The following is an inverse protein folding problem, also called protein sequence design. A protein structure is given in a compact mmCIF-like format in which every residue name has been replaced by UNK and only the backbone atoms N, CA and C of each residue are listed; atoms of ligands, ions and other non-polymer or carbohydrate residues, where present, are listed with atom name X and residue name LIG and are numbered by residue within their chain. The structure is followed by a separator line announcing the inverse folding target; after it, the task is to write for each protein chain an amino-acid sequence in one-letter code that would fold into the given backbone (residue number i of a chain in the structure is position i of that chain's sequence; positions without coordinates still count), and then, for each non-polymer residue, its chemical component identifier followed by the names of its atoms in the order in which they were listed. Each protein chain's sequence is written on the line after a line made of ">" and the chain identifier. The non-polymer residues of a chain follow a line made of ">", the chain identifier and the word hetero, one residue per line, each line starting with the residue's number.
data_IF_041631163232
#
_entry.id   IF_041631163232
#
_cell.length_a   1.000
_cell.length_b   1.000
_cell.length_c   1.000
_cell.angle_alpha   90.00
_cell.angle_beta   90.00
_cell.angle_gamma   90.00
#
_symmetry.space_group_name_H-M   'P 1'
#
loop_
_entity.id
_entity.type
_entity.pdbx_description
1 polymer ?
#
# COMPACT_ATOMS: atom_id res chain seq x y z
N UNK A 1 21.61 -11.60 34.45
CA UNK A 1 20.34 -10.56 34.89
C UNK A 1 19.69 -12.03 35.82
N UNK A 2 19.52 -11.55 37.06
CA UNK A 2 18.42 -12.70 37.75
C UNK A 2 17.28 -12.09 37.71
N UNK A 3 16.62 -12.85 37.66
CA UNK A 3 15.52 -13.16 37.09
C UNK A 3 14.69 -13.32 38.69
N UNK A 4 14.45 -12.08 38.59
CA UNK A 4 13.90 -12.22 40.63
C UNK A 4 12.81 -13.28 40.30
N UNK A 5 12.88 -13.91 41.79
CA UNK A 5 11.84 -15.13 41.83
C UNK A 5 10.10 -15.14 41.88
N UNK A 6 9.74 -13.81 41.16
CA UNK A 6 8.07 -13.87 41.10
C UNK A 6 7.78 -13.72 39.28
N UNK A 7 9.05 -14.21 38.47
CA UNK A 7 8.50 -14.54 37.26
C UNK A 7 7.62 -15.83 37.18
N UNK A 8 6.54 -15.93 36.26
CA UNK A 8 6.35 -17.55 35.82
C UNK A 8 7.15 -17.86 35.29
N UNK A 9 7.81 -18.71 35.64
CA UNK A 9 8.69 -20.09 35.10
C UNK A 9 8.30 -21.20 34.37
N UNK A 10 7.64 -20.88 33.02
CA UNK A 10 7.28 -22.34 32.40
C UNK A 10 7.44 -23.75 33.45
N UNK A 11 7.25 -25.00 33.37
CA UNK A 11 7.69 -25.95 34.20
C UNK A 11 7.13 -27.13 32.61
N UNK A 12 8.59 -27.46 32.26
CA UNK A 12 8.71 -28.91 31.70
C UNK A 12 8.77 -29.97 32.15
N UNK A 13 8.21 -30.97 31.63
CA UNK A 13 8.16 -32.54 32.06
C UNK A 13 9.30 -32.80 31.43
N UNK A 14 9.84 -32.31 30.12
CA UNK A 14 11.26 -33.03 29.24
C UNK A 14 12.47 -32.17 29.92
N UNK A 15 13.14 -32.86 30.49
CA UNK A 15 14.67 -32.13 30.56
C UNK A 15 15.32 -31.52 29.33
N UNK A 16 15.07 -32.06 28.10
CA UNK A 16 15.29 -30.94 26.95
C UNK A 16 14.95 -30.32 26.58
N UNK A 17 13.48 -29.81 27.05
CA UNK A 17 12.75 -28.98 26.55
C UNK A 17 13.20 -27.83 27.98
N UNK A 18 13.41 -28.01 29.44
CA UNK A 18 13.99 -26.88 30.18
C UNK A 18 15.23 -26.50 29.48
N UNK A 19 16.28 -27.40 28.83
CA UNK A 19 17.48 -27.09 28.80
C UNK A 19 17.41 -26.36 27.41
N UNK A 20 16.56 -26.37 26.67
CA UNK A 20 16.21 -25.59 25.75
C UNK A 20 15.28 -23.98 25.87
N UNK A 21 14.78 -24.27 27.03
CA UNK A 21 14.21 -23.29 27.27
C UNK A 21 15.27 -21.96 28.41
N UNK A 22 16.25 -22.55 29.24
CA UNK A 22 17.59 -21.98 29.43
C UNK A 22 18.62 -21.22 28.63
N UNK A 23 18.50 -21.94 27.33
CA UNK A 23 19.31 -21.70 26.28
C UNK A 23 18.59 -20.69 25.52
N UNK A 24 17.53 -20.72 24.82
CA UNK A 24 16.53 -19.68 25.10
C UNK A 24 16.83 -18.05 25.73
N UNK A 25 16.36 -18.28 27.09
CA UNK A 25 16.28 -17.39 27.93
C UNK A 25 17.84 -16.67 28.35
N UNK A 26 19.01 -17.56 28.13
CA UNK A 26 20.67 -17.43 28.36
C UNK A 26 21.04 -16.27 26.81
N UNK A 27 20.23 -16.30 25.61
CA UNK A 27 20.69 -15.92 24.84
C UNK A 27 20.81 -14.31 24.81
N UNK A 28 21.12 -13.72 24.15
CA UNK A 28 21.24 -12.00 23.93
C UNK A 28 19.96 -11.70 23.42
N UNK A 29 19.14 -10.34 23.70
CA UNK A 29 18.15 -10.03 22.98
C UNK A 29 18.02 -10.30 21.47
N UNK A 30 19.26 -10.07 20.19
CA UNK A 30 19.22 -10.07 19.12
C UNK A 30 20.07 -11.43 18.58
N UNK A 31 20.02 -12.49 19.67
CA UNK A 31 21.54 -13.17 19.06
C UNK A 31 20.66 -14.72 18.26
N UNK A 32 20.92 -15.09 16.96
CA UNK A 32 20.12 -16.58 16.00
C UNK A 32 20.44 -17.56 17.07
N UNK A 33 19.29 -18.31 17.16
CA UNK A 33 19.57 -18.91 17.72
C UNK A 33 20.78 -19.92 16.93
N UNK A 34 21.51 -20.86 17.59
CA UNK A 34 22.74 -21.83 16.88
C UNK A 34 21.79 -22.86 15.96
N UNK A 35 22.09 -23.40 14.79
CA UNK A 35 21.12 -24.10 13.69
C UNK A 35 21.24 -25.52 14.68
N UNK A 36 21.62 -26.24 15.69
CA UNK A 36 21.68 -27.10 15.94
C UNK A 36 20.94 -27.06 17.50
N UNK A 37 20.05 -25.97 17.33
CA UNK A 37 19.02 -25.89 18.75
C UNK A 37 17.26 -25.33 17.95
N UNK A 38 17.89 -24.96 16.60
CA UNK A 38 16.84 -24.46 16.21
C UNK A 38 15.38 -25.44 15.68
N UNK A 39 15.59 -26.89 15.84
CA UNK A 39 14.56 -27.85 16.17
C UNK A 39 14.44 -28.43 17.03
N UNK A 40 15.19 -28.23 18.28
CA UNK A 40 14.89 -28.53 19.30
C UNK A 40 13.46 -27.34 20.34
N UNK A 41 13.97 -26.15 19.73
CA UNK A 41 13.39 -24.94 20.53
C UNK A 41 12.30 -24.87 19.25
N UNK A 42 11.74 -25.21 18.08
CA UNK A 42 11.16 -24.94 17.24
C UNK A 42 9.85 -26.20 18.07
N UNK A 43 10.11 -27.51 18.12
CA UNK A 43 9.55 -28.31 18.97
C UNK A 43 8.83 -27.68 20.54
N UNK A 44 9.62 -27.20 21.36
CA UNK A 44 9.40 -26.36 22.61
C UNK A 44 8.59 -25.36 22.06
N UNK A 45 8.66 -24.73 21.08
CA UNK A 45 7.68 -23.33 21.47
C UNK A 45 6.30 -23.23 21.26
N UNK A 46 5.42 -24.60 20.89
CA UNK A 46 4.17 -24.66 20.93
C UNK A 46 3.79 -24.83 22.49
N UNK A 47 5.06 -25.61 23.58
CA UNK A 47 4.32 -25.55 25.19
C UNK A 47 4.50 -24.66 25.78
N UNK A 48 5.89 -23.57 24.77
CA UNK A 48 5.95 -22.13 25.98
C UNK A 48 4.62 -21.61 25.62
N UNK A 49 4.15 -21.28 24.17
CA UNK A 49 2.93 -20.76 23.86
C UNK A 49 1.33 -21.04 24.23
N UNK A 50 1.15 -22.79 24.86
CA UNK A 50 0.40 -22.77 25.42
C UNK A 50 0.32 -22.74 26.94
N UNK A 51 1.43 -22.83 27.79
CA UNK A 51 2.01 -22.30 28.94
C UNK A 51 1.40 -21.16 29.33
N UNK A 52 1.50 -20.28 28.05
CA UNK A 52 1.77 -18.60 28.52
C UNK A 52 0.18 -18.39 28.23
N UNK A 53 -0.78 -19.32 27.79
CA UNK A 53 -1.68 -18.83 27.08
C UNK A 53 -2.85 -19.16 28.27
N UNK A 54 -2.62 -20.61 28.97
CA UNK A 54 -3.36 -21.11 30.00
C UNK A 54 -2.88 -19.94 30.86
N UNK A 55 -1.84 -19.16 31.50
CA UNK A 55 -1.33 -18.58 32.35
C UNK A 55 -2.08 -17.18 32.45
N UNK A 56 -2.43 -16.51 31.12
CA UNK A 56 -3.25 -15.72 30.49
C UNK A 56 -4.47 -15.59 31.17
N UNK A 57 -4.95 -16.38 31.12
CA UNK A 57 -6.76 -16.49 31.16
C UNK A 57 -6.86 -16.95 32.68
N UNK A 58 -5.71 -17.28 33.47
CA UNK A 58 -6.16 -17.26 35.00
C UNK A 58 -5.39 -15.94 35.69
N UNK A 59 -4.70 -14.91 34.80
CA UNK A 59 -4.05 -14.23 36.05
C UNK A 59 -4.02 -12.34 34.78
N UNK A 60 -4.93 -12.27 34.07
CA UNK A 60 -5.35 -11.76 33.51
C UNK A 60 -4.92 -9.83 33.36
N UNK A 61 -4.40 -9.50 35.15
CA UNK A 61 -4.37 -8.31 35.52
C UNK A 61 -2.65 -7.96 36.24
N UNK A 62 -2.13 -9.31 36.08
CA UNK A 62 -0.71 -9.20 36.83
C UNK A 62 0.30 -7.99 36.05
N UNK A 63 1.33 -7.11 36.29
CA UNK A 63 2.21 -6.19 35.83
C UNK A 63 3.15 -6.93 35.60
N UNK A 64 3.77 -7.97 36.60
CA UNK A 64 4.26 -8.67 36.78
C UNK A 64 4.37 -10.02 35.06
N UNK A 65 3.49 -10.52 35.07
CA UNK A 65 2.88 -11.45 33.93
C UNK A 65 3.21 -10.57 32.44
N UNK A 66 2.83 -9.58 32.69
CA UNK A 66 3.23 -8.70 31.39
C UNK A 66 4.31 -8.30 30.66
N UNK A 67 5.58 -8.36 31.67
CA UNK A 67 6.79 -8.18 31.98
C UNK A 67 7.17 -9.52 31.61
N UNK A 68 7.15 -10.52 32.23
CA UNK A 68 7.43 -12.17 31.54
C UNK A 68 7.37 -12.52 29.97
N UNK A 69 5.88 -11.48 29.59
CA UNK A 69 5.66 -11.97 28.18
C UNK A 69 6.59 -10.81 27.08
N UNK A 70 6.63 -9.61 28.14
CA UNK A 70 7.72 -8.66 27.45
C UNK A 70 9.05 -9.40 27.08
N UNK A 71 9.60 -10.03 28.12
CA UNK A 71 11.01 -10.86 28.05
C UNK A 71 10.80 -12.19 26.92
N UNK A 72 10.25 -12.73 27.11
CA UNK A 72 10.11 -14.28 26.44
C UNK A 72 9.21 -14.02 25.37
N UNK A 73 8.15 -13.23 25.14
CA UNK A 73 7.73 -13.19 23.50
C UNK A 73 8.35 -12.62 22.92
N UNK A 74 8.57 -11.69 23.32
CA UNK A 74 9.03 -10.24 22.36
C UNK A 74 10.22 -9.93 22.45
N UNK A 75 11.12 -10.69 22.92
CA UNK A 75 12.49 -10.33 22.94
C UNK A 75 13.57 -11.74 22.38
N UNK A 76 12.72 -12.90 22.90
CA UNK A 76 13.56 -13.96 22.31
C UNK A 76 12.71 -14.39 21.01
N UNK A 77 10.89 -14.49 21.66
CA UNK A 77 10.71 -15.44 20.28
C UNK A 77 10.22 -14.55 19.25
N UNK A 78 9.72 -13.58 19.24
CA UNK A 78 9.61 -12.48 18.31
C UNK A 78 10.54 -12.62 17.09
N UNK A 79 11.75 -12.79 17.53
CA UNK A 79 13.15 -12.68 16.81
C UNK A 79 13.42 -13.95 15.80
N UNK A 80 12.41 -15.00 16.36
CA UNK A 80 12.89 -16.38 15.72
C UNK A 80 12.05 -15.93 14.19
N UNK A 81 12.92 -17.06 13.13
CA UNK A 81 12.29 -17.01 11.45
C UNK A 81 11.00 -17.32 11.43
N UNK A 82 10.43 -17.80 10.54
CA UNK A 82 8.89 -18.46 10.42
C UNK A 82 9.01 -20.07 10.46
N UNK A 83 10.74 -20.11 10.21
CA UNK A 83 10.44 -21.50 9.91
C UNK A 83 10.55 -22.57 11.81
N UNK A 84 11.36 -21.37 12.42
CA UNK A 84 11.58 -21.41 13.99
C UNK A 84 10.35 -21.42 14.93
N UNK A 85 9.69 -20.30 14.51
CA UNK A 85 8.38 -19.92 15.06
C UNK A 85 7.18 -19.73 14.51
N UNK A 86 6.48 -20.87 14.27
CA UNK A 86 4.72 -20.36 14.32
C UNK A 86 3.83 -19.77 14.53
N UNK A 87 4.22 -18.44 13.90
CA UNK A 87 3.08 -17.14 14.79
C UNK A 87 1.90 -16.88 14.68
N UNK A 88 1.08 -17.97 14.07
CA UNK A 88 0.28 -18.98 13.45
C UNK A 88 -0.70 -19.39 15.44
N UNK A 89 0.41 -20.02 16.23
CA UNK A 89 -0.18 -20.86 17.56
C UNK A 89 -0.13 -18.78 18.73
N UNK A 90 -0.07 -17.86 18.04
CA UNK A 90 -0.66 -16.77 19.08
C UNK A 90 -1.81 -17.00 19.00
N UNK A 91 -2.79 -16.96 20.07
CA UNK A 91 -3.69 -16.91 20.60
C UNK A 91 -4.64 -15.36 20.59
N UNK A 92 -5.96 -15.46 20.09
CA UNK A 92 -6.77 -14.21 20.16
C UNK A 92 -6.32 -13.34 21.45
N UNK A 93 -6.40 -14.16 22.83
CA UNK A 93 -5.91 -14.06 24.28
C UNK A 93 -4.52 -13.16 24.26
N UNK A 94 -4.12 -13.49 23.39
CA UNK A 94 -2.62 -12.72 23.57
C UNK A 94 -2.60 -11.05 22.87
N UNK A 95 -3.56 -11.11 21.90
CA UNK A 95 -3.56 -10.04 20.97
C UNK A 95 -4.65 -9.29 22.27
N UNK A 96 -5.61 -9.94 22.55
CA UNK A 96 -6.86 -8.98 23.85
C UNK A 96 -5.71 -8.50 24.73
N UNK A 97 -4.58 -9.01 25.47
CA UNK A 97 -3.62 -8.78 26.25
C UNK A 97 -2.93 -7.71 26.20
N UNK A 98 -2.44 -7.31 25.06
CA UNK A 98 -1.21 -6.57 24.41
C UNK A 98 -2.22 -5.11 23.35
N UNK A 99 -3.23 -5.46 23.01
CA UNK A 99 -4.26 -3.77 22.44
C UNK A 99 -5.70 -4.43 23.14
N UNK A 100 -6.10 -4.11 24.38
CA UNK A 100 -7.45 -4.48 24.86
C UNK A 100 -8.09 -3.32 24.65
N UNK A 101 -7.82 -2.09 24.92
CA UNK A 101 -8.19 -1.06 24.02
C UNK A 101 -9.02 -1.00 22.62
N UNK A 102 -8.19 -1.52 21.56
CA UNK A 102 -8.37 -1.35 20.36
C UNK A 102 -9.51 -2.87 20.10
N UNK A 103 -9.05 -4.43 20.54
CA UNK A 103 -9.17 -5.97 20.61
C UNK A 103 -10.84 -5.74 19.82
N UNK A 104 -11.92 -5.49 20.88
CA UNK A 104 -13.54 -5.52 20.06
C UNK A 104 -13.04 -5.00 18.26
N UNK A 105 -12.88 -4.14 17.60
CA UNK A 105 -13.11 -3.41 16.84
C UNK A 105 -11.94 -4.65 15.87
N UNK A 106 -10.85 -4.82 17.17
CA UNK A 106 -9.58 -5.52 15.53
C UNK A 106 -10.06 -6.66 15.45
N UNK A 107 -10.77 -7.62 16.51
CA UNK A 107 -11.50 -8.94 16.48
C UNK A 107 -12.45 -8.67 15.09
N UNK A 108 -13.06 -7.65 15.01
CA UNK A 108 -14.35 -7.38 14.06
C UNK A 108 -13.48 -7.40 12.76
N UNK A 109 -12.53 -6.51 12.67
CA UNK A 109 -11.35 -6.45 11.34
C UNK A 109 -10.93 -7.55 10.73
N UNK A 110 -10.46 -8.65 11.65
CA UNK A 110 -10.04 -10.03 11.32
C UNK A 110 -10.98 -10.82 11.34
N UNK A 111 -12.58 -10.72 11.23
CA UNK A 111 -13.19 -11.71 11.14
C UNK A 111 -14.00 -10.50 9.40
N UNK A 112 -13.71 -9.90 9.01
CA UNK A 112 -13.34 -9.33 7.84
C UNK A 112 -12.73 -9.67 6.81
N UNK A 113 -11.37 -9.59 7.48
CA UNK A 113 -10.08 -10.37 7.08
C UNK A 113 -10.20 -11.18 5.91
N UNK A 114 -10.79 -12.32 6.37
CA UNK A 114 -11.62 -13.62 6.06
C UNK A 114 -12.26 -13.63 4.07
N UNK A 115 -12.54 -12.49 4.67
CA UNK A 115 -13.53 -12.23 3.10
C UNK A 115 -12.50 -11.92 1.81
N UNK A 116 -12.30 -12.23 1.02
CA UNK A 116 -11.57 -12.14 -0.06
C UNK A 116 -12.22 -10.42 -0.76
N UNK A 117 -10.93 -9.94 -0.72
CA UNK A 117 -10.83 -8.74 -1.66
C UNK A 117 -11.85 -7.35 -0.70
N UNK A 118 -12.19 -7.54 0.70
CA UNK A 118 -13.03 -6.88 1.37
C UNK A 118 -12.48 -5.14 1.16
N UNK A 119 -13.59 -4.80 0.55
CA UNK A 119 -13.64 -3.32 0.50
C UNK A 119 -13.78 -2.53 1.53
N UNK A 120 -14.42 -3.44 2.75
CA UNK A 120 -14.71 -2.46 3.48
C UNK A 120 -13.71 -1.99 5.19
N UNK A 121 -12.79 -3.48 4.84
CA UNK A 121 -11.32 -3.33 4.98
C UNK A 121 -10.10 -2.15 4.64
N UNK A 122 -10.24 -1.81 3.11
CA UNK A 122 -9.38 -1.03 2.89
C UNK A 122 -10.22 0.15 3.01
N UNK A 123 -11.17 0.42 2.82
CA UNK A 123 -11.79 2.06 2.80
C UNK A 123 -11.97 2.55 4.47
N UNK A 124 -12.15 1.64 5.15
CA UNK A 124 -12.65 2.16 6.41
C UNK A 124 -11.09 2.85 7.33
N UNK A 125 -11.06 4.43 7.40
CA UNK A 125 -10.48 4.99 8.75
C UNK A 125 -10.24 4.58 9.94
N UNK A 126 -11.48 3.76 10.58
CA UNK A 126 -11.15 2.91 11.89
C UNK A 126 -10.62 1.99 11.46
N UNK A 127 -10.46 1.36 10.76
CA UNK A 127 -9.35 -0.19 10.47
C UNK A 127 -7.94 0.31 10.25
N UNK A 128 -8.06 1.63 9.36
CA UNK A 128 -6.18 2.09 9.41
C UNK A 128 -5.82 2.45 11.23
N UNK A 129 -6.24 3.05 11.47
CA UNK A 129 -6.42 3.67 12.95
C UNK A 129 -5.64 1.92 13.72
N UNK A 130 -6.49 0.88 13.72
CA UNK A 130 -6.28 -0.02 14.30
C UNK A 130 -5.09 -0.85 14.12
N UNK A 131 -4.82 -0.79 12.20
CA UNK A 131 -3.43 -1.34 11.49
C UNK A 131 -2.39 -0.28 12.14
N UNK A 132 -2.52 0.60 12.34
CA UNK A 132 -1.63 1.16 12.78
C UNK A 132 -1.25 1.24 13.74
N UNK A 133 -1.84 1.12 15.04
CA UNK A 133 -1.18 0.56 15.96
C UNK A 133 -0.97 -1.04 16.23
N UNK A 134 -1.85 -2.21 15.62
CA UNK A 134 -1.14 -3.10 15.94
C UNK A 134 0.31 -3.28 14.89
N UNK A 135 0.24 -2.46 13.94
CA UNK A 135 1.43 -2.74 13.55
C UNK A 135 2.87 -1.17 14.50
N UNK A 136 2.55 -0.99 15.04
CA UNK A 136 3.26 0.00 15.94
C UNK A 136 3.76 -1.00 16.99
N UNK A 137 2.48 -1.61 17.59
CA UNK A 137 3.21 -2.30 18.77
C UNK A 137 3.97 -3.28 18.19
N UNK A 138 3.74 -4.19 16.87
CA UNK A 138 4.41 -5.64 16.55
C UNK A 138 5.80 -4.54 16.39
N UNK A 139 6.27 -3.95 15.49
CA UNK A 139 7.58 -3.49 15.35
C UNK A 139 8.37 -2.71 17.02
N UNK A 140 7.91 -2.16 17.78
CA UNK A 140 8.16 -2.13 19.48
C UNK A 140 8.29 -3.91 20.44
N UNK A 141 7.62 -4.63 19.77
CA UNK A 141 7.59 -6.28 20.35
C UNK A 141 8.59 -6.90 19.19
N UNK A 142 9.26 -6.03 18.30
CA UNK A 142 10.42 -7.05 17.82
C UNK A 142 10.04 -8.10 16.28
N UNK A 143 8.68 -7.69 16.28
CA UNK A 143 7.66 -8.24 15.17
C UNK A 143 9.04 -7.87 13.56
N UNK A 144 9.46 -8.39 12.88
CA UNK A 144 10.13 -7.82 11.55
C UNK A 144 8.54 -7.81 10.54
N UNK A 145 9.21 -6.69 9.93
CA UNK A 145 8.61 -6.36 8.58
C UNK A 145 8.82 -7.44 7.48
N UNK A 146 8.23 -7.57 6.78
CA UNK A 146 8.45 -8.85 5.96
C UNK A 146 9.10 -8.46 4.34
N UNK A 147 9.87 -8.19 3.40
CA UNK A 147 10.50 -7.93 2.49
C UNK A 147 9.57 -8.35 1.31
N UNK A 148 8.73 -7.15 0.38
CA UNK A 148 8.31 -7.92 -1.07
C UNK A 148 9.28 -8.37 -2.13
N UNK A 149 9.16 -10.19 -2.05
CA UNK A 149 10.03 -10.59 -2.74
C UNK A 149 9.61 -9.91 -4.27
N UNK A 150 8.51 -9.51 -4.51
CA UNK A 150 8.03 -9.21 -6.12
C UNK A 150 7.98 -7.86 -5.81
N UNK A 151 8.87 -7.00 -6.45
CA UNK A 151 8.99 -5.38 -6.76
C UNK A 151 9.96 -4.48 -6.56
N UNK A 152 10.03 -3.41 -6.25
CA UNK A 152 10.74 -2.43 -6.09
C UNK A 152 11.57 -2.49 -4.93
N UNK A 153 13.10 -2.52 -4.78
CA UNK A 153 13.60 -2.17 -3.46
C UNK A 153 12.57 -1.40 -2.33
N UNK A 154 13.10 -1.56 -0.96
CA UNK A 154 12.36 -0.72 -0.20
C UNK A 154 10.61 -1.10 0.06
N UNK A 155 10.04 -1.74 0.02
CA UNK A 155 8.61 -2.47 0.38
C UNK A 155 8.42 -3.51 1.22
N UNK A 156 7.78 -3.31 2.22
CA UNK A 156 7.53 -4.06 3.27
C UNK A 156 5.94 -4.39 3.56
N UNK A 157 5.70 -5.59 4.08
CA UNK A 157 4.15 -6.29 4.55
C UNK A 157 4.85 -5.80 6.20
N UNK A 158 4.16 -5.60 6.51
CA UNK A 158 3.63 -4.80 7.92
C UNK A 158 2.93 -6.07 8.46
N UNK A 159 3.15 -6.76 9.45
CA UNK A 159 2.52 -7.76 10.15
C UNK A 159 2.08 -7.43 11.47
N UNK A 160 0.62 -8.36 11.93
CA UNK A 160 0.68 -7.88 13.42
C UNK A 160 1.34 -9.31 14.20
N UNK A 161 0.97 -9.50 15.53
CA UNK A 161 1.89 -10.26 16.18
C UNK A 161 1.64 -11.76 15.97
N UNK A 162 0.87 -12.41 15.34
CA UNK A 162 0.21 -13.73 14.81
C UNK A 162 1.02 -13.65 12.88
N UNK A 163 1.45 -12.34 12.71
CA UNK A 163 2.22 -12.65 11.26
C UNK A 163 1.22 -12.30 10.07
N UNK A 164 -0.05 -12.36 10.49
CA UNK A 164 -0.80 -11.58 9.29
C UNK A 164 -0.59 -10.07 9.01
N UNK A 165 -0.63 -10.04 7.63
CA UNK A 165 -0.53 -8.46 6.67
C UNK A 165 -1.63 -7.93 7.11
N UNK A 166 -0.98 -6.80 7.56
CA UNK A 166 -2.26 -5.28 7.63
C UNK A 166 -1.80 -4.30 6.99
N UNK A 167 -1.07 -4.12 6.21
CA UNK A 167 -0.57 -3.18 5.44
C UNK A 167 0.58 -3.29 4.99
N UNK A 168 1.23 -2.07 3.83
CA UNK A 168 1.85 -1.93 2.89
C UNK A 168 2.83 -1.36 3.39
N UNK A 169 4.41 -1.20 3.82
CA UNK A 169 4.50 -0.16 3.90
C UNK A 169 5.76 0.05 2.97
N UNK A 170 5.85 1.38 2.59
CA UNK A 170 6.72 1.96 1.80
C UNK A 170 7.91 2.97 2.35
N UNK A 171 9.05 3.08 2.83
CA UNK A 171 10.10 4.00 3.49
C UNK A 171 10.32 4.83 2.12
N UNK A 172 10.29 6.09 2.48
CA UNK A 172 10.77 7.37 1.32
C UNK A 172 12.13 7.14 0.82
N UNK A 173 13.03 7.02 2.11
CA UNK A 173 14.42 6.70 1.46
C UNK A 173 14.92 5.93 1.07
N UNK A 174 14.39 4.76 0.86
CA UNK A 174 14.66 3.92 0.12
C UNK A 174 13.93 3.60 -1.24
N UNK A 175 13.05 4.27 -1.88
CA UNK A 175 13.04 4.83 -3.77
C UNK A 175 14.18 4.91 -4.37
N UNK A 176 13.93 4.37 -5.49
CA UNK A 176 14.89 3.87 -6.67
C UNK A 176 15.67 5.00 -6.45
N UNK A 177 15.43 6.48 -6.75
CA UNK A 177 16.23 7.60 -7.14
C UNK A 177 16.63 8.15 -5.91
N UNK A 178 15.39 8.20 -4.85
CA UNK A 178 16.10 8.57 -3.66
C UNK A 178 17.34 7.79 -2.65
N UNK A 179 17.66 6.55 -3.17
CA UNK A 179 18.62 5.80 -2.26
C UNK A 179 19.81 5.82 -3.21
N UNK A 180 19.77 6.20 -4.35
CA UNK A 180 21.56 7.32 -5.09
C UNK A 180 21.90 8.07 -4.70
N UNK A 181 23.20 8.04 -4.71
CA UNK A 181 24.21 9.02 -4.78
C UNK A 181 23.57 10.26 -5.33
N UNK A 182 24.04 11.37 -4.54
CA UNK A 182 24.09 12.61 -4.89
C UNK A 182 24.67 13.48 -6.62
N UNK A 183 25.49 12.46 -6.75
CA UNK A 183 26.00 12.78 -8.22
C UNK A 183 24.96 12.47 -9.12
N UNK A 184 24.32 10.78 -9.05
CA UNK A 184 23.69 10.38 -9.62
C UNK A 184 22.24 10.52 -10.04
N UNK A 185 21.81 11.89 -8.84
CA UNK A 185 20.16 12.20 -8.76
C UNK A 185 20.94 13.43 -10.02
N UNK A 186 22.08 14.10 -9.42
CA UNK A 186 22.25 15.39 -10.34
C UNK A 186 21.90 14.96 -11.72
N UNK A 187 22.91 13.66 -12.26
CA UNK A 187 23.36 13.31 -13.43
C UNK A 187 21.47 13.12 -14.27
N UNK A 188 21.19 12.54 -13.81
CA UNK A 188 19.68 11.96 -13.76
C UNK A 188 18.74 12.89 -14.46
N UNK A 189 18.81 13.64 -13.03
CA UNK A 189 18.04 15.76 -13.49
C UNK A 189 18.49 16.34 -14.54
N UNK A 190 19.42 15.44 -14.94
CA UNK A 190 20.00 16.63 -16.39
C UNK A 190 19.72 15.89 -17.62
N UNK A 191 19.20 14.84 -17.89
CA UNK A 191 18.71 13.88 -18.96
C UNK A 191 17.06 14.00 -19.13
N UNK A 192 16.73 14.77 -20.32
CA UNK A 192 15.77 14.96 -20.95
C UNK A 192 14.56 14.32 -21.19
N UNK A 193 15.02 13.09 -21.03
CA UNK A 193 14.51 11.84 -21.34
C UNK A 193 13.77 11.29 -20.75
N UNK A 194 13.95 11.64 -19.24
CA UNK A 194 13.04 10.81 -18.25
C UNK A 194 12.40 12.05 -16.93
N UNK A 195 12.64 12.43 -16.72
CA UNK A 195 12.39 14.56 -16.19
C UNK A 195 11.27 14.21 -15.14
N UNK A 196 10.42 13.27 -15.59
CA UNK A 196 8.90 13.34 -14.90
C UNK A 196 9.33 12.02 -14.26
N UNK A 197 9.63 10.45 -14.73
CA UNK A 197 10.06 9.82 -14.23
C UNK A 197 10.99 9.43 -12.97
N UNK A 198 12.11 10.62 -12.90
CA UNK A 198 12.83 10.72 -12.24
C UNK A 198 12.27 11.69 -10.76
N UNK A 199 11.63 12.89 -11.20
CA UNK A 199 10.71 13.26 -10.39
C UNK A 199 9.85 12.71 -9.19
N UNK A 200 9.33 11.40 -9.75
CA UNK A 200 8.31 10.67 -9.06
C UNK A 200 8.92 9.44 -8.43
N UNK A 201 10.14 9.12 -8.77
CA UNK A 201 10.98 8.27 -7.84
C UNK A 201 12.12 9.22 -6.99
N UNK A 202 11.75 10.24 -6.89
CA UNK A 202 12.96 11.02 -6.03
C UNK A 202 12.90 11.06 -4.71
N UNK A 203 11.86 9.94 -3.79
CA UNK A 203 11.84 9.91 -2.67
C UNK A 203 10.52 10.79 -1.99
N UNK A 204 9.71 11.25 -3.14
CA UNK A 204 7.94 11.67 -3.01
C UNK A 204 7.18 10.61 -3.35
N UNK A 205 7.23 9.60 -3.52
CA UNK A 205 6.23 8.48 -4.02
C UNK A 205 5.11 8.38 -3.18
N UNK A 206 5.99 8.07 -1.48
CA UNK A 206 5.08 8.05 -0.34
C UNK A 206 4.08 8.76 -0.15
N UNK A 207 4.03 10.28 -0.77
CA UNK A 207 3.28 11.45 -0.53
C UNK A 207 2.39 11.17 -1.88
N UNK A 208 2.61 10.79 -2.69
CA UNK A 208 1.86 10.61 -4.07
C UNK A 208 0.82 9.51 -3.98
N UNK A 209 1.33 8.25 -3.40
CA UNK A 209 0.39 7.09 -2.68
C UNK A 209 -0.91 7.47 -1.75
N UNK A 210 -0.23 8.69 -0.76
CA UNK A 210 -1.25 9.17 0.07
C UNK A 210 -2.59 10.06 -0.69
N UNK A 211 -2.09 11.45 -1.91
CA UNK A 211 -2.74 11.84 -2.71
C UNK A 211 -3.96 10.87 -3.23
N UNK A 212 -3.04 9.75 -3.70
CA UNK A 212 -4.49 9.08 -4.75
C UNK A 212 -5.34 8.47 -3.98
N UNK A 213 -4.92 8.27 -2.30
CA UNK A 213 -5.82 7.51 -1.30
C UNK A 213 -7.15 8.68 -1.00
N UNK A 214 -6.71 9.86 -0.61
CA UNK A 214 -6.92 11.62 -0.71
C UNK A 214 -8.47 11.11 -2.09
N UNK A 215 -7.82 11.50 -3.53
CA UNK A 215 -8.74 11.59 -4.20
C UNK A 215 -9.67 10.58 -4.14
N UNK A 216 -9.49 9.19 -4.38
CA UNK A 216 -10.39 8.15 -4.02
C UNK A 216 -11.31 7.51 -3.24
N UNK A 217 -10.84 8.70 -1.95
CA UNK A 217 -11.92 8.29 -0.90
C UNK A 217 -13.17 9.30 -0.92
N UNK A 218 -12.30 10.83 -1.46
CA UNK A 218 -13.12 11.83 -1.61
C UNK A 218 -14.52 11.75 -2.84
N UNK A 219 -14.33 11.11 -3.76
CA UNK A 219 -15.00 11.12 -4.47
C UNK A 219 -15.57 9.44 -4.65
N UNK A 220 -15.30 9.06 -3.34
CA UNK A 220 -16.10 8.03 -2.92
C UNK A 220 -15.95 6.77 -3.46
N UNK A 221 -15.11 6.50 -4.62
CA UNK A 221 -14.44 5.27 -5.20
C UNK A 221 -14.26 4.12 -4.59
N UNK A 222 -13.42 5.08 -3.24
CA UNK A 222 -13.30 3.54 -2.43
C UNK A 222 -12.26 2.47 -3.30
N UNK A 223 -11.69 2.30 -4.29
CA UNK A 223 -10.54 1.92 -4.71
C UNK A 223 -9.11 1.42 -4.31
N UNK A 224 -8.78 3.34 -4.18
CA UNK A 224 -7.43 2.97 -3.23
C UNK A 224 -7.25 2.64 -2.05
N UNK A 225 -6.90 1.83 -1.48
CA UNK A 225 -6.87 1.31 -0.38
C UNK A 225 -6.42 2.53 0.62
N UNK A 226 -7.31 2.64 1.80
CA UNK A 226 -6.31 3.74 2.71
C UNK A 226 -5.13 3.38 3.17
N UNK A 227 -4.45 4.80 2.09
CA UNK A 227 -2.91 5.25 2.48
C UNK A 227 -2.88 6.36 3.43
N UNK A 228 -1.77 6.39 4.05
CA UNK A 228 -1.48 7.70 4.46
C UNK A 228 0.39 7.74 4.63
N UNK A 229 0.85 8.68 5.26
CA UNK A 229 1.70 8.80 5.70
C UNK A 229 2.38 9.08 7.03
N UNK A 230 3.08 7.82 7.36
CA UNK A 230 3.40 7.81 8.67
C UNK A 230 4.71 7.66 9.17
N UNK A 231 5.11 7.56 10.40
CA UNK A 231 6.76 7.22 10.68
C UNK A 231 6.39 5.80 11.52
N UNK A 232 7.78 5.38 11.69
CA UNK A 232 7.60 3.80 11.80
C UNK A 232 9.15 3.72 12.14
N UNK A 233 9.00 3.21 13.74
CA UNK A 233 10.28 2.74 13.97
C UNK A 233 10.62 1.61 14.30
N UNK A 234 11.68 0.89 13.67
CA UNK A 234 12.26 -0.60 13.68
C UNK A 234 13.52 -0.50 13.81
N UNK A 235 13.79 -1.81 14.84
CA UNK A 235 15.21 -2.31 14.27
C UNK A 235 15.74 -2.96 12.95
N UNK A 236 14.50 -3.43 12.32
CA UNK A 236 14.54 -4.34 10.61
C UNK A 236 14.85 -3.38 10.01
N UNK A 237 14.23 -1.90 9.75
CA UNK A 237 14.74 -1.46 8.78
C UNK A 237 15.77 -1.10 8.28
N UNK A 238 16.44 -1.17 6.82
CA UNK A 238 17.68 -0.77 6.31
C UNK A 238 18.01 0.40 6.84
N UNK A 239 19.31 -0.09 7.54
CA UNK A 239 20.47 1.47 7.95
C UNK A 239 21.46 1.51 7.43
N UNK A 240 21.47 3.28 7.60
CA UNK A 240 22.83 4.11 6.72
C UNK A 240 23.76 3.26 7.52
N UNK A 241 25.19 3.36 6.71
CA UNK A 241 26.58 2.99 8.06
C UNK A 241 26.97 3.96 9.49
N UNK A 242 25.78 4.75 9.05
CA UNK A 242 26.50 6.45 10.19
C UNK A 242 25.40 5.50 11.38
N UNK A 243 24.44 4.78 11.16
CA UNK A 243 23.70 4.61 12.20
C UNK A 243 24.05 3.25 13.28
N UNK A 244 24.22 3.27 14.15
CA UNK A 244 24.67 2.40 15.06
C UNK A 244 23.70 1.21 14.84
N UNK A 245 24.49 -0.55 14.88
CA UNK A 245 23.78 -1.35 15.30
C UNK A 245 22.38 -1.70 16.33
N UNK A 246 22.38 -0.94 17.16
CA UNK A 246 21.93 -1.07 18.18
C UNK A 246 20.78 -0.09 18.12
N UNK A 247 20.56 0.79 17.72
CA UNK A 247 19.07 1.96 17.42
C UNK A 247 17.92 1.26 16.56
N UNK A 248 16.81 1.78 17.18
CA UNK A 248 15.55 1.56 16.12
C UNK A 248 16.16 2.69 15.65
N UNK A 249 15.73 2.60 13.83
CA UNK A 249 15.64 3.33 12.80
C UNK A 249 14.45 4.02 12.32
N UNK A 250 14.26 5.28 12.42
CA UNK A 250 12.61 5.99 12.06
C UNK A 250 12.26 6.13 10.94
N UNK A 251 11.62 5.68 10.25
CA UNK A 251 11.60 5.51 8.62
C UNK A 251 10.04 6.23 8.72
N UNK A 252 10.36 7.62 7.91
CA UNK A 252 8.75 8.49 6.94
C UNK A 252 8.73 7.33 5.54
N UNK A 253 7.39 7.22 5.23
CA UNK A 253 6.81 6.46 4.45
C UNK A 253 5.26 6.53 4.02
N UNK A 254 4.61 6.06 3.31
CA UNK A 254 3.59 5.82 2.67
C UNK A 254 3.12 4.11 3.75
N UNK A 255 1.95 4.06 4.34
CA UNK A 255 1.42 2.75 5.16
C UNK A 255 0.11 2.87 4.45
N UNK A 256 0.03 1.92 3.18
CA UNK A 256 -1.48 1.00 2.62
C UNK A 256 -1.86 -0.15 3.42
N UNK A 257 -3.36 -0.10 3.53
CA UNK A 257 -3.72 -1.57 3.56
C UNK A 257 -3.69 -2.36 3.16
N UNK A 258 -3.54 -3.23 3.69
CA UNK A 258 -3.76 -4.77 3.17
C UNK A 258 -4.59 -5.20 2.63
N UNK A 259 -4.30 -5.70 1.04
CA UNK A 259 -6.14 -6.34 0.60
C UNK A 259 -5.83 -7.58 0.70
N UNK A 260 -6.58 -8.36 1.75
CA UNK A 260 -6.71 -9.82 1.62
C UNK A 260 -6.82 -10.34 0.49
N UNK A 261 -6.70 -11.79 0.86
CA UNK A 261 -6.95 -12.54 -0.22
C UNK A 261 -7.47 -12.29 -2.26
N UNK A 262 -6.85 -10.96 -2.75
CA UNK A 262 -7.12 -10.31 -3.66
C UNK A 262 -6.07 -11.03 -4.94
N UNK A 263 -6.58 -10.73 -5.86
CA UNK A 263 -6.38 -11.91 -7.12
C UNK A 263 -5.59 -10.87 -8.26
N UNK A 264 -4.02 -10.73 -8.13
CA UNK A 264 -3.58 -9.58 -9.09
C UNK A 264 -4.00 -9.38 -10.79
N UNK A 265 -4.40 -8.28 -11.19
CA UNK A 265 -5.63 -8.31 -12.33
C UNK A 265 -4.51 -8.88 -13.43
N UNK A 266 -3.17 -8.87 -13.67
CA UNK A 266 -2.53 -10.05 -14.53
C UNK A 266 -2.91 -11.20 -14.34
N UNK A 267 -3.42 -12.01 -13.79
CA UNK A 267 -3.36 -13.29 -12.76
C UNK A 267 -4.89 -13.32 -13.24
N UNK A 268 -6.16 -12.68 -12.97
CA UNK A 268 -7.43 -12.91 -13.58
C UNK A 268 -7.62 -12.75 -14.68
N UNK A 269 -6.56 -11.82 -15.08
CA UNK A 269 -7.44 -11.63 -16.69
C UNK A 269 -6.20 -12.04 -17.50
N UNK A 270 -5.18 -12.64 -17.43
CA UNK A 270 -3.68 -13.06 -18.03
C UNK A 270 -3.39 -12.44 -19.08
N UNK A 271 -3.58 -11.10 -18.77
CA UNK A 271 -2.81 -9.87 -19.53
C UNK A 271 -1.50 -9.58 -18.93
N UNK A 272 -0.40 -9.00 -19.77
CA UNK A 272 0.79 -8.83 -20.01
C UNK A 272 1.18 -7.72 -19.46
N UNK A 273 2.30 -6.98 -19.02
CA UNK A 273 2.96 -5.77 -19.16
C UNK A 273 3.26 -4.90 -20.51
N UNK A 274 4.10 -6.29 -21.04
CA UNK A 274 4.40 -6.28 -22.40
C UNK A 274 3.45 -5.82 -23.63
N UNK A 275 2.34 -6.25 -23.54
CA UNK A 275 0.60 -5.97 -24.34
C UNK A 275 0.44 -4.50 -24.44
N UNK A 276 0.82 -3.56 -23.04
CA UNK A 276 0.32 -2.41 -22.59
C UNK A 276 1.31 -1.59 -23.21
N UNK A 277 2.70 -1.91 -23.81
CA UNK A 277 3.38 -1.08 -24.56
C UNK A 277 3.32 -1.33 -26.13
N UNK A 278 2.38 -1.90 -26.43
CA UNK A 278 2.02 -2.46 -27.71
C UNK A 278 0.18 -2.45 -28.39
N UNK A 279 -0.45 -1.14 -27.53
CA UNK A 279 -1.55 -1.25 -27.58
C UNK A 279 -2.34 -2.03 -28.28
N UNK A 280 -1.86 -1.90 -29.79
CA UNK A 280 -3.09 -2.09 -30.77
C UNK A 280 -2.56 -3.52 -30.52
N UNK A 281 -1.69 -4.16 -30.80
CA UNK A 281 -1.21 -5.60 -30.25
C UNK A 281 -1.70 -6.37 -29.12
N UNK A 282 -1.70 -5.68 -28.14
CA UNK A 282 -2.75 -6.10 -27.06
C UNK A 282 -3.59 -6.31 -26.46
N UNK A 283 -4.38 -5.22 -27.41
CA UNK A 283 -6.00 -5.10 -27.95
C UNK A 283 -6.25 -6.35 -28.83
N UNK A 284 -5.63 -6.41 -29.93
CA UNK A 284 -6.05 -7.95 -30.40
C UNK A 284 -6.18 -8.84 -29.45
N UNK A 285 -4.66 -9.15 -28.69
CA UNK A 285 -4.57 -10.60 -28.53
C UNK A 285 -5.76 -10.18 -27.15
N UNK A 286 -6.45 -9.49 -25.99
CA UNK A 286 -7.25 -9.21 -25.62
C UNK A 286 -8.25 -9.42 -26.03
N UNK A 287 -8.74 -8.85 -27.62
CA UNK A 287 -9.67 -8.94 -27.95
C UNK A 287 -10.15 -10.40 -29.04
N UNK A 288 -9.48 -11.64 -28.64
CA UNK A 288 -9.52 -13.22 -28.20
C UNK A 288 -11.36 -13.65 -28.05
N UNK A 289 -12.34 -14.05 -28.92
CA UNK A 289 -13.44 -14.22 -28.27
C UNK A 289 -13.57 -14.57 -26.52
N UNK A 290 -13.00 -15.87 -25.98
CA UNK A 290 -13.18 -16.27 -24.96
C UNK A 290 -12.57 -15.08 -23.61
N UNK A 291 -11.57 -14.70 -24.12
CA UNK A 291 -10.62 -13.98 -23.41
C UNK A 291 -11.55 -12.18 -22.99
N UNK A 292 -11.77 -12.06 -23.93
CA UNK A 292 -12.81 -10.80 -23.92
C UNK A 292 -13.99 -11.09 -23.21
N UNK A 293 -14.98 -12.00 -23.27
CA UNK A 293 -15.82 -12.54 -22.36
C UNK A 293 -15.47 -12.41 -21.44
N UNK A 294 -14.64 -13.63 -20.84
CA UNK A 294 -13.85 -13.58 -19.99
C UNK A 294 -13.98 -12.22 -18.74
N UNK A 295 -13.27 -11.15 -19.90
CA UNK A 295 -12.67 -9.62 -19.05
C UNK A 295 -14.19 -9.04 -18.80
N UNK A 296 -15.16 -8.87 -19.55
CA UNK A 296 -16.39 -8.66 -19.85
C UNK A 296 -17.06 -9.09 -18.73
N UNK A 297 -17.39 -9.91 -18.58
CA UNK A 297 -18.19 -10.50 -17.67
C UNK A 297 -17.00 -10.09 -15.93
N UNK A 298 -16.10 -9.72 -15.96
CA UNK A 298 -15.20 -9.98 -14.69
C UNK A 298 -14.72 -8.62 -14.59
N UNK A 299 -14.62 -7.75 -15.22
CA UNK A 299 -14.24 -6.28 -14.85
C UNK A 299 -15.61 -5.77 -15.39
N UNK A 300 -16.41 -4.87 -14.53
CA UNK A 300 -17.33 -4.10 -14.43
C UNK A 300 -17.20 -2.83 -15.22
N UNK A 301 -18.25 -2.03 -16.09
CA UNK A 301 -17.96 -0.69 -16.95
C UNK A 301 -17.67 -0.20 -15.61
N UNK A 302 -18.03 -0.03 -14.66
CA UNK A 302 -18.46 1.24 -13.07
C UNK A 302 -16.39 0.60 -13.11
N UNK A 303 -16.49 0.07 -12.39
CA UNK A 303 -14.92 -0.15 -11.70
C UNK A 303 -13.79 0.34 -13.07
N UNK A 304 -14.08 -0.56 -14.47
CA UNK A 304 -13.03 0.30 -15.28
C UNK A 304 -12.73 2.01 -14.94
N UNK A 305 -13.76 2.51 -15.07
CA UNK A 305 -15.00 4.04 -15.38
C UNK A 305 -13.92 4.71 -13.78
N UNK A 306 -13.69 4.08 -12.87
CA UNK A 306 -12.91 4.51 -11.80
C UNK A 306 -11.83 4.31 -11.82
N UNK A 307 -11.54 3.46 -12.06
CA UNK A 307 -9.70 2.91 -12.46
C UNK A 307 -9.21 4.04 -13.37
N UNK A 308 -10.18 4.71 -14.35
CA UNK A 308 -9.37 5.36 -15.41
C UNK A 308 -9.54 7.03 -15.24
N UNK A 309 -10.81 7.30 -14.02
CA UNK A 309 -11.03 8.37 -13.70
C UNK A 309 -9.62 8.76 -12.29
N UNK A 310 -9.55 7.98 -12.08
CA UNK A 310 -8.34 8.57 -10.75
C UNK A 310 -6.97 8.34 -11.39
N UNK A 311 -6.67 7.10 -12.49
CA UNK A 311 -5.47 7.64 -12.92
C UNK A 311 -5.14 8.93 -13.88
N UNK A 312 -6.43 9.05 -14.41
CA UNK A 312 -6.16 10.20 -15.17
C UNK A 312 -5.95 11.75 -14.44
N UNK A 313 -6.55 11.64 -13.13
CA UNK A 313 -7.09 12.92 -12.38
C UNK A 313 -5.43 12.54 -11.38
N UNK A 314 -4.72 11.86 -10.82
CA UNK A 314 -3.43 11.37 -10.34
C UNK A 314 -2.14 11.20 -11.43
N UNK A 315 -2.22 11.12 -12.38
CA UNK A 315 -1.28 11.31 -14.04
C UNK A 315 -0.69 9.87 -13.66
N UNK A 316 -0.86 8.87 -13.25
CA UNK A 316 -0.60 7.07 -13.16
C UNK A 316 0.03 7.19 -14.64
N UNK A 317 1.60 7.16 -13.90
CA UNK A 317 2.59 6.60 -15.12
C UNK A 317 2.69 5.23 -15.35
N UNK A 318 2.13 4.17 -14.38
CA UNK A 318 2.85 2.65 -14.07
C UNK A 318 1.93 1.96 -13.97
N UNK A 319 0.14 2.19 -14.08
CA UNK A 319 -0.89 1.10 -14.13
C UNK A 319 -0.79 0.07 -15.11
N UNK A 320 0.02 -0.62 -14.98
CA UNK A 320 -0.07 -2.48 -15.22
C UNK A 320 -0.69 -3.25 -14.45
N UNK A 321 -1.11 -4.40 -14.86
CA UNK A 321 -1.90 -5.47 -14.67
C UNK A 321 -1.31 -5.57 -13.27
N UNK A 322 -0.53 -5.71 -12.91
CA UNK A 322 0.56 -5.99 -12.00
C UNK A 322 0.26 -4.69 -10.68
N UNK A 323 -0.34 -4.14 -11.15
CA UNK A 323 -0.30 -2.73 -9.92
C UNK A 323 -1.67 -2.91 -9.45
N UNK A 324 -2.91 -3.23 -9.86
CA UNK A 324 -3.96 -3.23 -9.34
C UNK A 324 -4.36 -4.68 -9.25
N UNK A 325 -5.51 -4.87 -8.55
CA UNK A 325 -5.95 -6.51 -7.73
C UNK A 325 -7.73 -6.77 -8.44
N UNK A 326 -8.07 -7.52 -8.23
CA UNK A 326 -9.63 -8.06 -8.55
C UNK A 326 -9.94 -8.47 -7.04
N UNK A 327 -11.20 -8.45 -6.39
CA UNK A 327 -11.89 -8.55 -5.29
C UNK A 327 -13.66 -8.22 -5.35
N UNK A 328 -14.17 -8.10 -4.52
CA UNK A 328 -15.60 -7.55 -4.39
C UNK A 328 -15.54 -6.25 -5.79
N UNK A 329 -14.26 -5.55 -5.56
CA UNK A 329 -14.31 -4.75 -6.87
C UNK A 329 -12.81 -4.75 -6.63
N UNK A 330 -12.35 -3.54 -7.70
CA UNK A 330 -10.66 -3.25 -8.22
C UNK A 330 -10.31 -2.63 -7.06
N UNK A 331 -8.96 -2.83 -6.74
CA UNK A 331 -8.29 -2.06 -5.93
C UNK A 331 -6.86 -1.92 -6.49
N UNK A 332 -6.61 -0.34 -6.48
CA UNK A 332 -5.37 0.43 -7.06
C UNK A 332 -4.29 0.38 -6.45
N UNK A 333 -3.43 -0.46 -6.20
CA UNK A 333 -2.21 -0.19 -5.66
C UNK A 333 -0.84 0.45 -6.39
N UNK A 334 0.07 0.76 -5.56
CA UNK A 334 1.15 0.89 -6.13
C UNK A 334 1.66 2.43 -7.08
N UNK A 335 0.57 3.40 -6.08
CA UNK A 335 0.36 4.87 -6.30
C UNK A 335 1.05 5.80 -6.83
N UNK A 336 2.76 5.26 -6.17
CA UNK A 336 4.09 6.33 -6.14
C UNK A 336 4.14 7.05 -7.12
N UNK A 337 3.93 6.80 -8.13
CA UNK A 337 4.25 7.08 -10.11
C UNK A 337 3.57 8.22 -10.20
N UNK A 338 2.74 9.07 -9.46
CA UNK A 338 1.62 9.66 -9.74
C UNK A 338 1.74 11.44 -9.22
N UNK A 339 0.86 11.86 -9.91
CA UNK A 339 1.17 13.92 -9.46
C UNK A 339 2.46 14.43 -9.80
N UNK A 340 3.01 14.39 -11.15
CA UNK A 340 3.84 15.00 -11.63
C UNK A 340 3.33 16.60 -11.37
N UNK A 341 4.34 16.99 -11.55
CA UNK A 341 4.88 18.66 -11.56
C UNK A 341 4.07 19.68 -13.27
N UNK A 342 4.23 18.29 -13.93
CA UNK A 342 3.86 18.67 -15.67
C UNK A 342 3.42 17.72 -16.36
N UNK A 343 2.75 17.81 -17.36
CA UNK A 343 2.33 16.92 -18.02
C UNK A 343 3.81 16.37 -18.60
N UNK A 344 4.08 14.56 -19.00
CA UNK A 344 4.84 13.97 -19.44
C UNK A 344 4.78 13.93 -21.31
N UNK A 345 6.12 14.82 -21.42
CA UNK A 345 6.69 14.98 -22.53
C UNK A 345 7.27 13.90 -23.33
N UNK A 346 7.95 13.44 -22.07
CA UNK A 346 8.68 12.36 -22.50
C UNK A 346 7.93 11.05 -23.22
N UNK A 347 8.61 10.35 -24.26
CA UNK A 347 7.75 9.28 -25.07
C UNK A 347 7.72 7.70 -24.29
N UNK A 348 9.01 7.37 -23.38
CA UNK A 348 9.25 6.52 -22.63
C UNK A 348 7.93 6.50 -21.60
N UNK A 349 7.87 7.68 -20.50
CA UNK A 349 6.54 7.79 -19.74
C UNK A 349 4.89 7.80 -20.29
N UNK A 350 4.92 8.07 -21.71
CA UNK A 350 3.96 7.82 -22.25
C UNK A 350 3.20 6.18 -22.82
N UNK A 351 4.32 5.66 -23.08
CA UNK A 351 4.20 4.52 -23.63
C UNK A 351 3.32 3.58 -22.50
N UNK A 352 3.78 3.48 -21.17
CA UNK A 352 3.29 3.26 -19.86
C UNK A 352 2.40 4.17 -19.66
N UNK A 353 1.79 5.14 -19.76
CA UNK A 353 0.93 5.97 -19.13
C UNK A 353 -0.50 5.46 -19.77
N UNK A 354 -1.46 5.32 -19.26
CA UNK A 354 -3.31 4.35 -19.21
C UNK A 354 -2.99 3.38 -20.41
N UNK A 355 -2.46 1.96 -19.87
CA UNK A 355 -2.07 0.93 -20.45
C UNK A 355 -3.64 -0.09 -20.37
N UNK A 356 -4.39 0.77 -19.27
CA UNK A 356 -5.99 0.24 -19.40
C UNK A 356 -6.52 0.79 -20.58
N UNK A 357 -6.17 1.39 -21.74
CA UNK A 357 -6.81 1.39 -22.96
C UNK A 357 -6.99 0.21 -23.59
N UNK A 358 -6.29 -0.90 -23.46
CA UNK A 358 -6.05 -1.89 -24.19
C UNK A 358 -7.57 -3.09 -24.10
N UNK A 359 -8.25 -2.63 -22.96
CA UNK A 359 -9.26 -3.32 -22.57
C UNK A 359 -10.30 -2.75 -23.47
N UNK A 360 -11.25 -4.05 -23.56
CA UNK A 360 -12.75 -3.57 -24.34
C UNK A 360 -13.51 -2.30 -23.70
N UNK A 361 -13.74 -2.42 -22.39
CA UNK A 361 -14.16 -0.98 -21.72
C UNK A 361 -13.69 0.25 -22.06
N UNK A 362 -12.84 0.76 -22.38
CA UNK A 362 -12.00 1.79 -23.03
C UNK A 362 -12.85 2.58 -24.47
N UNK A 363 -13.32 1.40 -25.03
CA UNK A 363 -14.14 1.69 -25.97
C UNK A 363 -15.75 2.16 -25.71
N UNK A 364 -16.07 1.98 -24.59
CA UNK A 364 -17.48 2.53 -24.25
C UNK A 364 -17.02 3.90 -23.60
N UNK A 365 -18.28 4.67 -23.94
CA UNK A 365 -18.63 6.21 -23.56
C UNK A 365 -18.60 6.34 -22.74
N UNK A 366 -18.43 7.53 -21.49
CA UNK A 366 -18.51 7.51 -20.16
C UNK A 366 -20.19 7.38 -20.06
N UNK A 367 -20.97 7.20 -18.99
CA UNK A 367 -21.93 7.17 -18.66
C UNK A 367 -22.80 7.82 -17.72
N UNK A 368 -23.77 8.24 -17.37
CA UNK A 368 -24.18 9.19 -16.29
C UNK A 368 -23.64 8.48 -14.79
N UNK A 369 -23.24 7.65 -14.17
CA UNK A 369 -22.53 7.70 -13.35
C UNK A 369 -21.24 8.30 -13.39
N UNK A 370 -20.43 8.17 -14.51
CA UNK A 370 -18.98 9.22 -14.27
C UNK A 370 -19.19 9.97 -14.13
N UNK A 371 -21.29 10.57 -14.66
CA UNK A 371 -21.28 12.29 -14.47
C UNK A 371 -21.54 12.56 -13.08
N UNK A 372 -22.22 11.67 -12.24
CA UNK A 372 -22.02 11.64 -10.34
C UNK A 372 -20.89 11.53 -9.81
N UNK A 373 -19.80 11.08 -10.76
CA UNK A 373 -18.35 11.16 -10.03
C UNK A 373 -17.84 12.33 -10.33
N UNK A 374 -18.13 13.56 -11.52
CA UNK A 374 -17.70 14.96 -11.68
C UNK A 374 -18.18 15.65 -11.32
N UNK A 375 -19.75 15.36 -10.83
CA UNK A 375 -20.46 16.39 -9.57
C UNK A 375 -19.80 16.43 -8.87
N UNK A 376 -19.02 15.65 -7.99
CA UNK A 376 -18.80 15.43 -6.61
C UNK A 376 -17.15 15.74 -6.93
N UNK A 377 -16.78 15.87 -7.66
CA UNK A 377 -15.31 16.08 -8.23
C UNK A 377 -15.23 17.56 -7.69
N UNK A 378 -15.98 18.05 -8.70
CA UNK A 378 -16.36 19.77 -8.26
C UNK A 378 -16.74 20.24 -7.39
N UNK A 379 -17.41 19.93 -6.94
CA UNK A 379 -17.83 19.54 -5.19
C UNK A 379 -16.59 20.30 -4.08
N UNK A 380 -15.76 19.10 -3.98
CA UNK A 380 -14.60 18.73 -3.41
C UNK A 380 -13.29 19.13 -3.97
N UNK A 381 -13.23 19.97 -5.45
CA UNK A 381 -11.92 19.66 -5.39
C UNK A 381 -11.07 20.90 -4.75
N UNK A 382 -11.77 21.76 -4.08
CA UNK A 382 -11.19 23.12 -3.60
C UNK A 382 -10.87 22.71 -2.27
N UNK A 383 -11.58 21.62 -1.50
CA UNK A 383 -11.53 20.64 -0.32
C UNK A 383 -9.85 20.00 -0.56
N UNK A 384 -9.86 19.16 -1.65
CA UNK A 384 -9.03 18.22 -2.02
C UNK A 384 -7.47 19.11 -1.97
N UNK A 385 -7.63 20.32 -2.70
CA UNK A 385 -6.51 20.77 -2.65
C UNK A 385 -6.01 21.47 -1.46
N UNK A 386 -7.00 22.01 -0.84
CA UNK A 386 -6.46 22.61 0.73
C UNK A 386 -6.15 21.28 1.79
N UNK A 387 -6.42 20.10 1.00
CA UNK A 387 -5.98 19.14 2.10
C UNK A 387 -4.83 18.56 1.56
N UNK A 388 -3.91 18.56 0.17
CA UNK A 388 -2.72 18.61 -0.15
C UNK A 388 -1.87 19.53 0.35
N UNK A 389 -2.34 20.79 0.55
CA UNK A 389 -1.76 21.70 0.89
C UNK A 389 -1.01 21.59 2.89
N UNK A 390 -2.55 21.47 3.50
CA UNK A 390 -2.32 21.18 4.27
C UNK A 390 -1.58 20.22 5.18
N UNK A 391 -1.36 19.01 4.58
CA UNK A 391 -1.03 17.67 4.34
C UNK A 391 0.67 17.60 3.95
N UNK A 392 1.11 19.02 3.35
CA UNK A 392 2.61 19.36 2.73
C UNK A 392 2.79 17.95 1.85
N UNK A 393 1.57 17.75 0.88
CA UNK A 393 1.85 16.92 -0.22
C UNK A 393 2.41 17.06 -1.45
N UNK A 394 1.82 18.36 -1.71
CA UNK A 394 2.63 19.26 -2.52
C UNK A 394 4.00 19.36 -2.93
N UNK A 395 4.64 19.20 -3.15
CA UNK A 395 6.51 19.79 -3.54
C UNK A 395 6.89 20.18 -4.19
N UNK A 396 6.49 20.69 -5.24
CA UNK A 396 7.06 21.03 -6.26
C UNK A 396 5.53 22.08 -7.11
N UNK A 397 6.29 23.37 -7.91
CA UNK A 397 5.37 24.40 -8.64
C UNK A 397 4.96 23.35 -9.57
N UNK A 398 4.02 24.45 -9.59
CA UNK A 398 3.14 23.52 -10.96
C UNK A 398 2.49 21.96 -10.22
N UNK A 399 2.69 21.17 -9.80
CA UNK A 399 1.82 19.90 -9.77
C UNK A 399 0.25 20.50 -9.21
N UNK A 400 -0.13 20.79 -8.14
CA UNK A 400 -1.60 21.70 -7.96
C UNK A 400 -1.94 22.59 -9.88
N UNK A 401 -1.58 23.18 -10.16
CA UNK A 401 -1.65 23.55 -11.68
C UNK A 401 -2.45 22.34 -12.58
N UNK A 402 -1.32 21.44 -12.60
CA UNK A 402 -1.12 20.56 -13.45
C UNK A 402 -2.40 19.58 -13.30
N UNK A 403 -2.34 19.26 -11.45
CA UNK A 403 -3.98 18.95 -11.01
C UNK A 403 -5.30 19.33 -11.68
N UNK A 404 -5.35 20.92 -11.67
CA UNK A 404 -6.30 21.81 -12.03
C UNK A 404 -7.09 21.49 -13.37
N UNK A 405 -5.44 21.51 -14.15
CA UNK A 405 -5.99 21.12 -15.59
C UNK A 405 -6.70 19.71 -16.38
N UNK A 406 -6.23 18.83 -15.30
CA UNK A 406 -6.45 17.32 -15.33
C UNK A 406 -7.91 16.74 -15.09
N UNK A 407 -8.42 17.97 -13.86
CA UNK A 407 -9.76 18.01 -13.34
C UNK A 407 -10.55 18.46 -14.68
N UNK A 408 -9.93 19.85 -15.33
CA UNK A 408 -11.01 20.29 -16.73
C UNK A 408 -10.83 19.54 -17.72
N UNK A 409 -9.87 18.57 -17.92
CA UNK A 409 -10.11 17.94 -19.24
C UNK A 409 -10.75 16.97 -18.81
N UNK A 410 -10.80 16.09 -17.88
CA UNK A 410 -11.38 15.47 -17.46
C UNK A 410 -13.21 15.47 -17.46
N UNK A 411 -13.50 16.46 -17.04
CA UNK A 411 -14.79 16.89 -16.69
C UNK A 411 -15.54 17.32 -17.79
N UNK A 412 -14.84 17.81 -18.94
CA UNK A 412 -15.04 18.08 -20.33
C UNK A 412 -15.41 16.86 -20.99
N UNK A 413 -14.59 15.79 -21.48
CA UNK A 413 -14.68 14.32 -22.04
C UNK A 413 -15.34 13.44 -21.48
N UNK A 414 -15.65 13.43 -19.93
CA UNK A 414 -17.32 13.22 -18.87
C UNK A 414 -18.63 13.65 -19.73
N UNK A 415 -18.27 14.93 -19.55
CA UNK A 415 -19.68 15.65 -20.04
C UNK A 415 -19.87 15.85 -21.43
N UNK A 416 -19.15 15.79 -22.26
CA UNK A 416 -19.38 15.36 -24.22
C UNK A 416 -19.94 13.79 -23.99
N UNK A 417 -19.36 12.68 -23.04
CA UNK A 417 -20.04 11.21 -23.39
C UNK A 417 -18.80 10.99 -24.15
N UNK A 418 -17.25 11.18 -23.65
CA UNK A 418 -16.12 10.63 -25.11
C UNK A 418 -16.21 9.06 -24.10
N UNK A 419 -15.35 8.13 -25.04
CA UNK A 419 -14.33 6.99 -24.52
C UNK A 419 -13.39 7.26 -23.24
N UNK A 420 -13.04 6.66 -22.56
CA UNK A 420 -11.55 6.24 -22.00
C UNK A 420 -10.74 6.29 -23.09
N UNK A 421 -10.63 5.72 -24.18
CA UNK A 421 -9.66 5.43 -25.07
C UNK A 421 -9.46 6.87 -25.65
N UNK A 422 -10.54 7.66 -26.15
CA UNK A 422 -10.37 9.03 -26.49
C UNK A 422 -9.58 10.11 -25.27
N UNK A 423 -9.58 10.08 -24.32
CA UNK A 423 -9.58 10.50 -23.16
C UNK A 423 -7.69 10.18 -22.55
N UNK A 424 -7.69 9.14 -23.29
CA UNK A 424 -6.24 8.50 -23.37
C UNK A 424 -5.38 8.91 -23.54
N UNK A 425 -6.14 9.73 -25.30
CA UNK A 425 -5.23 10.36 -26.30
C UNK A 425 -4.31 11.85 -25.71
N UNK A 426 -5.17 12.42 -24.63
CA UNK A 426 -4.51 13.88 -23.99
C UNK A 426 -3.59 13.14 -23.00
N UNK A 427 -1.95 13.25 -23.45
CA UNK A 427 -1.05 13.12 -22.75
C UNK A 427 0.00 13.77 -21.96
N UNK A 428 0.48 14.90 -23.25
CA UNK A 428 1.21 15.81 -23.55
C UNK A 428 0.97 17.34 -22.65
N UNK A 429 2.04 17.79 -22.59
CA UNK A 429 1.66 19.32 -22.65
C UNK A 429 1.35 20.35 -23.71
N UNK A 430 1.58 19.50 -24.85
CA UNK A 430 0.83 20.03 -25.84
C UNK A 430 -0.56 19.49 -25.95
N UNK A 431 -1.09 18.11 -26.11
CA UNK A 431 -2.15 18.15 -25.70
C UNK A 431 -3.28 18.59 -25.11
N UNK A 432 -2.38 18.73 -23.56
CA UNK A 432 -3.38 19.56 -22.65
C UNK A 432 -3.81 21.35 -23.31
N UNK A 433 -2.68 21.57 -23.81
CA UNK A 433 -3.05 22.94 -24.19
C UNK A 433 -3.86 23.48 -25.25
N UNK A 434 -4.20 22.51 -26.16
CA UNK A 434 -4.85 21.81 -27.45
C UNK A 434 -6.07 21.79 -27.20
N UNK A 435 -6.60 20.93 -26.25
CA UNK A 435 -7.94 20.51 -25.08
C UNK A 435 -8.55 22.17 -24.38
N UNK A 436 -7.85 22.33 -23.29
CA UNK A 436 -7.92 23.12 -22.91
C UNK A 436 -8.10 25.27 -23.65
N UNK A 437 -7.69 25.29 -24.68
CA UNK A 437 -7.91 26.55 -25.30
C UNK A 437 -9.05 26.35 -26.13
N UNK A 438 -9.68 24.91 -26.50
CA UNK A 438 -10.81 24.50 -26.94
C UNK A 438 -12.10 24.57 -26.10
N UNK A 439 -11.71 24.52 -24.66
CA UNK A 439 -12.95 24.23 -24.01
C UNK A 439 -12.91 25.94 -23.36
N UNK A 440 -11.90 26.72 -23.55
CA UNK A 440 -12.51 27.99 -23.32
C UNK A 440 -12.58 28.88 -24.36
N UNK A 441 -12.73 27.96 -25.68
CA UNK A 441 -13.20 28.94 -26.80
C UNK A 441 -14.72 28.73 -26.58
N UNK A 442 -15.18 27.49 -25.99
CA UNK A 442 -16.63 27.06 -26.17
C UNK A 442 -17.50 27.73 -24.82
N UNK A 443 -16.65 28.24 -23.82
CA UNK A 443 -17.28 28.48 -22.58
C UNK A 443 -17.51 30.36 -23.32
N UNK A 444 -16.62 30.61 -24.18
CA UNK A 444 -16.79 31.84 -24.40
C UNK A 444 -17.74 32.01 -25.29
N UNK A 445 -18.34 31.27 -26.40
CA UNK A 445 -19.16 30.90 -27.62
C UNK A 445 -20.20 30.42 -26.77
N UNK A 446 -20.74 29.86 -25.84
CA UNK A 446 -21.86 29.16 -25.41
C UNK A 446 -22.63 29.97 -23.66
N UNK A 447 -21.60 30.97 -23.42
CA UNK A 447 -21.78 31.32 -21.86
C UNK A 447 -22.03 30.36 -20.66
N UNK A 448 -22.05 29.10 -21.16
CA UNK A 448 -22.31 28.31 -20.27
C UNK A 448 -21.18 27.65 -19.60
N UNK A 449 -20.77 28.38 -18.10
CA UNK A 449 -19.81 28.04 -17.13
C UNK A 449 -20.04 26.92 -16.87
N UNK A 450 -20.83 26.05 -16.80
CA UNK A 450 -21.13 24.44 -16.49
C UNK A 450 -20.70 23.45 -17.30
N UNK A 451 -19.77 23.53 -18.00
CA UNK A 451 -19.45 23.20 -19.14
C UNK A 451 -17.90 22.77 -18.70
N UNK A 452 -17.22 23.96 -17.33
CA UNK A 452 -16.04 23.71 -17.24
C UNK A 452 -15.65 22.58 -15.95
#
# INVERSE_FOLDING_TARGET
>A
MIISHDLFVPSFTSPEHQLCFDVLMGLEKRKKIPKKHQVQVRELVPEIIQQLNEFLSESSHSPTLKKFYEEVYFRRLAHLDEDTFDRSLISMEVLKFFVPKYYPSYKQYLDNYQKIGSSEITRSSKYYKIALKVIQLGLKLGVAPEPVSKGANGTYFMKDLAGRKLGVFKPSDEEFVASKSKKFRYLANTLPLCDTLIFLHGGNGHKSEYMASIVSRKLKLYIVPTTKVVSLKSFHFWKKSEDTLNNRVNKVGSLQLYIPHAIEAREAFNVYRNWCLLPDRGSYLLNKTKRKEYVLENLSQRDFEHMVITDFLIAQLDRHPGNWYVGEQIFLIDNGATMPHKHSDSRISRLNQYAWKIFPQARVPFDDHANKIIDRLELSLEEIIKRFHRKNLITEEGQEETYRQRVQVLTWYVRLRKTPLQLAAVRSSQDFKKVLKRIQRKVVSTGDIHIV
#
